data_IF_124739134898
#
_entry.id   IF_124739134898
#
_cell.length_a   1.000
_cell.length_b   1.000
_cell.length_c   1.000
_cell.angle_alpha   90.00
_cell.angle_beta   90.00
_cell.angle_gamma   90.00
#
_symmetry.space_group_name_H-M   'P 1'
#
loop_
_entity.id
_entity.type
_entity.pdbx_description
1 polymer ?
#
# COMPACT_ATOMS: atom_id res chain seq x y z
N UNK A 1 17.57 -3.14 56.24
CA UNK A 1 17.62 -1.93 55.38
C UNK A 1 18.68 -2.11 54.01
N UNK A 2 19.50 -2.80 53.77
CA UNK A 2 20.72 -2.67 52.99
C UNK A 2 19.90 -4.14 51.89
N UNK A 3 19.12 -5.25 52.29
CA UNK A 3 18.42 -5.81 51.77
C UNK A 3 17.42 -5.25 50.76
N UNK A 4 16.30 -4.30 50.71
CA UNK A 4 15.89 -3.79 50.82
C UNK A 4 16.29 -2.94 49.31
N UNK A 5 17.19 -2.21 49.63
CA UNK A 5 18.32 -1.27 48.59
C UNK A 5 18.41 -2.19 47.15
N UNK A 6 18.98 -3.55 47.93
CA UNK A 6 19.22 -4.55 46.96
C UNK A 6 18.29 -4.53 46.19
N UNK A 7 16.62 -5.28 46.50
CA UNK A 7 15.87 -5.69 45.61
C UNK A 7 15.77 -4.37 44.92
N UNK A 8 15.44 -3.53 45.52
CA UNK A 8 15.27 -2.41 44.61
C UNK A 8 15.68 -1.82 43.35
N UNK A 9 17.59 -2.12 43.64
CA UNK A 9 18.23 -1.85 42.54
C UNK A 9 18.13 -2.84 41.36
N UNK A 10 17.87 -4.06 41.62
CA UNK A 10 17.91 -5.45 41.30
C UNK A 10 16.03 -5.38 40.59
N UNK A 11 15.11 -4.86 40.85
CA UNK A 11 14.07 -4.34 40.14
C UNK A 11 13.89 -3.50 38.53
N UNK A 12 14.55 -2.12 39.70
CA UNK A 12 15.03 -1.47 38.61
C UNK A 12 16.09 -1.93 37.14
N UNK A 13 16.93 -2.46 37.34
CA UNK A 13 17.94 -3.41 36.75
C UNK A 13 16.88 -4.47 35.37
N UNK A 14 15.78 -5.16 36.31
CA UNK A 14 14.60 -5.91 35.40
C UNK A 14 14.04 -5.33 34.36
N UNK A 15 13.39 -3.62 34.96
CA UNK A 15 12.60 -3.05 34.56
C UNK A 15 13.44 -2.52 33.34
N UNK A 16 14.77 -1.73 33.11
CA UNK A 16 15.59 -1.63 32.33
C UNK A 16 16.29 -2.59 31.29
N UNK A 17 16.32 -3.95 31.89
CA UNK A 17 16.75 -4.95 31.08
C UNK A 17 15.68 -4.92 30.07
N UNK A 18 14.10 -5.24 30.65
CA UNK A 18 12.51 -5.42 29.91
C UNK A 18 12.66 -4.55 28.26
N UNK A 19 12.62 -3.46 29.30
CA UNK A 19 12.49 -1.99 28.29
C UNK A 19 13.60 -1.99 27.29
N UNK A 20 14.94 -2.39 27.26
CA UNK A 20 16.13 -2.07 26.11
C UNK A 20 15.79 -3.85 25.08
N UNK A 21 15.36 -4.56 25.86
CA UNK A 21 14.85 -6.10 25.13
C UNK A 21 13.78 -5.60 24.37
N UNK A 22 12.71 -5.29 24.74
CA UNK A 22 11.60 -5.21 24.24
C UNK A 22 11.77 -3.70 22.71
N UNK A 23 12.76 -2.87 22.96
CA UNK A 23 13.25 -2.35 22.30
C UNK A 23 13.83 -2.16 21.00
N UNK A 24 15.42 -3.16 21.63
CA UNK A 24 15.48 -3.86 20.55
C UNK A 24 14.89 -4.88 19.43
N UNK A 25 13.72 -5.74 19.80
CA UNK A 25 13.41 -6.70 19.65
C UNK A 25 12.07 -5.90 18.45
N UNK A 26 11.56 -4.45 18.64
CA UNK A 26 10.99 -4.27 18.01
C UNK A 26 11.68 -3.21 16.76
N UNK A 27 13.03 -3.27 17.07
CA UNK A 27 14.14 -2.92 16.07
C UNK A 27 13.88 -3.46 14.93
N UNK A 28 14.56 -5.25 15.80
CA UNK A 28 15.00 -5.30 14.18
C UNK A 28 13.50 -6.73 14.10
N UNK A 29 12.68 -6.78 14.55
CA UNK A 29 11.42 -7.49 14.17
C UNK A 29 10.29 -6.37 13.39
N UNK A 30 10.53 -5.24 13.42
CA UNK A 30 9.35 -3.95 12.71
C UNK A 30 9.00 -5.15 11.34
N UNK A 31 9.95 -5.23 10.34
CA UNK A 31 9.38 -5.64 9.34
C UNK A 31 8.44 -6.74 9.34
N UNK A 32 8.73 -7.54 10.10
CA UNK A 32 7.81 -8.70 10.45
C UNK A 32 6.17 -8.69 11.27
N UNK A 33 6.37 -7.27 11.63
CA UNK A 33 5.03 -6.95 11.99
C UNK A 33 4.43 -6.17 11.45
N UNK A 34 4.75 -5.12 10.70
CA UNK A 34 4.34 -4.43 9.43
C UNK A 34 3.95 -5.22 8.06
N UNK A 35 5.09 -6.03 7.35
CA UNK A 35 4.64 -7.02 6.68
C UNK A 35 4.26 -8.25 6.83
N UNK A 36 3.09 -8.44 6.40
CA UNK A 36 2.64 -9.99 6.57
C UNK A 36 2.01 -10.95 4.88
N UNK A 37 3.39 -11.32 4.57
CA UNK A 37 3.09 -12.03 3.50
C UNK A 37 2.82 -12.95 3.30
N UNK A 38 2.19 -13.82 2.51
CA UNK A 38 1.82 -15.43 2.45
C UNK A 38 2.65 -15.77 0.80
N UNK A 39 3.23 -16.83 0.96
CA UNK A 39 3.61 -17.76 -0.37
C UNK A 39 2.72 -18.09 -1.42
N UNK A 40 1.46 -18.69 -0.70
CA UNK A 40 0.68 -19.81 -1.44
C UNK A 40 -0.33 -18.44 -2.06
N UNK A 41 -0.81 -18.41 -3.48
CA UNK A 41 -1.58 -17.99 -4.12
C UNK A 41 -2.79 -18.52 -3.87
N UNK A 42 -4.30 -18.15 -3.35
CA UNK A 42 -5.29 -18.74 -3.18
C UNK A 42 -6.30 -18.37 -4.25
N UNK A 43 -6.05 -17.70 -4.71
CA UNK A 43 -7.28 -16.98 -6.04
C UNK A 43 -6.34 -16.35 -7.06
N UNK A 44 -6.67 -16.48 -8.52
CA UNK A 44 -6.60 -16.04 -9.61
C UNK A 44 -7.68 -15.01 -10.13
N UNK A 45 -7.41 -14.50 -11.35
CA UNK A 45 -8.64 -13.65 -11.74
C UNK A 45 -9.32 -14.53 -12.71
N UNK A 46 -8.69 -15.61 -13.15
CA UNK A 46 -10.02 -16.80 -14.03
C UNK A 46 -11.33 -17.28 -12.82
N UNK A 47 -10.88 -17.28 -11.63
CA UNK A 47 -11.93 -17.66 -10.35
C UNK A 47 -12.72 -17.06 -10.43
N UNK A 48 -12.59 -15.36 -11.10
CA UNK A 48 -13.66 -14.55 -11.09
C UNK A 48 -14.21 -14.02 -12.87
N UNK A 49 -13.13 -15.46 -13.81
CA UNK A 49 -13.88 -15.08 -15.42
C UNK A 49 -13.42 -14.54 -15.69
N UNK A 50 -11.75 -14.08 -15.40
CA UNK A 50 -11.11 -12.65 -16.22
C UNK A 50 -9.76 -13.63 -16.79
N UNK A 51 -9.33 -13.58 -17.85
CA UNK A 51 -8.04 -13.68 -18.36
C UNK A 51 -6.88 -12.94 -18.07
N UNK A 52 -5.73 -13.77 -17.84
CA UNK A 52 -4.61 -13.01 -17.60
C UNK A 52 -3.47 -13.85 -17.45
N UNK A 53 -2.13 -12.66 -17.73
CA UNK A 53 -1.02 -13.18 -18.43
C UNK A 53 -0.32 -13.04 -17.21
N UNK A 54 0.96 -14.43 -16.44
CA UNK A 54 1.72 -14.47 -15.16
C UNK A 54 2.50 -13.78 -15.92
N UNK A 55 3.17 -12.34 -15.48
CA UNK A 55 4.70 -12.15 -15.65
C UNK A 55 5.67 -12.24 -14.53
N UNK A 56 6.69 -12.26 -15.23
CA UNK A 56 7.74 -12.04 -14.44
C UNK A 56 8.43 -10.91 -14.77
N UNK A 57 8.93 -9.55 -13.52
CA UNK A 57 9.29 -8.52 -13.74
C UNK A 57 10.47 -8.53 -12.96
N UNK A 58 11.82 -7.85 -13.55
CA UNK A 58 12.97 -8.00 -13.14
C UNK A 58 13.01 -6.63 -12.63
N UNK A 59 14.13 -6.90 -11.15
CA UNK A 59 14.07 -5.66 -10.34
C UNK A 59 15.43 -5.47 -9.56
N UNK A 60 15.83 -4.17 -9.81
CA UNK A 60 17.25 -4.30 -9.79
C UNK A 60 17.65 -3.51 -7.65
N UNK A 61 18.53 -4.23 -7.18
CA UNK A 61 18.37 -4.04 -6.37
C UNK A 61 19.23 -2.96 -5.75
N UNK A 62 18.98 -1.84 -4.72
CA UNK A 62 20.26 -1.34 -4.34
C UNK A 62 21.66 -2.16 -3.61
N UNK A 63 22.46 -2.30 -4.40
CA UNK A 63 23.68 -3.15 -4.43
C UNK A 63 23.59 -3.86 -5.68
N UNK A 64 22.99 -3.32 -6.60
CA UNK A 64 23.34 -4.41 -8.32
C UNK A 64 22.94 -5.74 -8.26
N UNK A 65 21.86 -6.36 -7.21
CA UNK A 65 21.37 -7.80 -7.51
C UNK A 65 19.78 -7.61 -8.10
N UNK A 66 20.16 -8.45 -8.68
CA UNK A 66 18.48 -8.97 -9.71
C UNK A 66 17.56 -9.32 -9.18
N UNK A 67 16.78 -9.58 -8.33
CA UNK A 67 15.37 -10.32 -8.16
C UNK A 67 14.33 -10.06 -9.07
N UNK A 68 13.22 -10.82 -9.01
CA UNK A 68 12.08 -11.01 -10.00
C UNK A 68 11.41 -10.54 -9.08
N UNK A 69 10.07 -10.06 -9.39
CA UNK A 69 8.49 -9.98 -9.01
C UNK A 69 7.49 -10.54 -9.56
N UNK A 70 6.78 -11.09 -9.53
CA UNK A 70 5.39 -11.56 -9.76
C UNK A 70 4.52 -11.12 -10.09
N UNK A 71 4.32 -10.57 -11.50
CA UNK A 71 2.69 -9.91 -11.58
C UNK A 71 2.06 -10.48 -12.63
N UNK A 72 0.87 -9.69 -12.56
CA UNK A 72 -0.33 -10.15 -13.51
C UNK A 72 -0.74 -8.94 -14.52
N UNK A 73 -0.99 -9.42 -15.78
CA UNK A 73 -1.58 -8.06 -16.49
C UNK A 73 -3.24 -8.71 -17.14
N UNK A 74 -3.84 -8.00 -16.75
CA UNK A 74 -5.34 -8.16 -16.87
C UNK A 74 -6.00 -7.62 -17.71
N UNK A 75 -6.09 -8.07 -19.09
CA UNK A 75 -6.45 -7.41 -20.47
C UNK A 75 -8.49 -7.30 -19.82
N UNK A 76 -8.46 -6.06 -19.91
CA UNK A 76 -10.35 -5.55 -19.73
C UNK A 76 -10.71 -6.68 -21.17
N UNK A 77 -12.18 -7.21 -20.71
CA UNK A 77 -12.64 -8.01 -22.33
C UNK A 77 -13.39 -6.82 -22.42
N UNK A 78 -13.72 -5.98 -22.34
CA UNK A 78 -14.31 -4.64 -23.02
C UNK A 78 -13.53 -3.27 -22.73
N UNK A 79 -12.73 -3.09 -23.49
CA UNK A 79 -11.48 -2.03 -23.05
C UNK A 79 -12.11 -0.58 -23.36
N UNK A 80 -12.01 0.37 -21.90
CA UNK A 80 -12.49 1.24 -22.22
C UNK A 80 -11.07 2.38 -22.06
N UNK A 81 -10.19 2.01 -22.70
CA UNK A 81 -8.75 2.40 -23.02
C UNK A 81 -7.61 3.05 -21.69
N UNK A 82 -8.32 3.01 -20.83
CA UNK A 82 -7.75 2.97 -19.52
C UNK A 82 -6.41 2.02 -19.23
N UNK A 83 -5.64 2.06 -18.74
CA UNK A 83 -4.59 0.57 -17.66
C UNK A 83 -4.26 1.23 -16.53
N UNK A 84 -5.21 0.17 -15.28
CA UNK A 84 -4.59 0.55 -14.23
C UNK A 84 -3.03 -0.15 -13.49
N UNK A 85 -2.67 0.54 -13.01
CA UNK A 85 -1.62 0.19 -11.97
C UNK A 85 -2.20 -0.24 -10.21
N UNK A 86 -2.36 -1.38 -9.68
CA UNK A 86 -3.07 -1.76 -8.57
C UNK A 86 -2.06 -2.24 -7.94
N UNK A 87 -1.33 -1.47 -6.76
CA UNK A 87 -0.57 -1.62 -5.47
C UNK A 87 -1.49 -2.17 -4.59
N UNK A 88 -0.98 -3.57 -3.96
CA UNK A 88 -1.80 -4.11 -2.99
C UNK A 88 -1.48 -3.52 -1.48
N UNK A 89 -2.19 -4.21 -0.78
CA UNK A 89 -1.91 -3.81 1.39
C UNK A 89 -0.91 -4.73 1.96
N UNK A 90 -0.77 -4.85 2.79
CA UNK A 90 0.73 -5.20 3.66
C UNK A 90 0.34 -6.97 4.06
N UNK A 91 -1.12 -7.59 3.91
CA UNK A 91 -1.24 -8.98 4.18
C UNK A 91 -1.24 -9.67 3.33
N UNK A 92 -0.51 -10.97 3.47
CA UNK A 92 -0.97 -11.80 2.17
C UNK A 92 -0.43 -11.67 0.78
N UNK A 93 -1.18 -11.47 -0.40
CA UNK A 93 -0.39 -11.39 -1.61
C UNK A 93 -1.27 -11.04 -2.56
N UNK A 94 -1.03 -10.89 -3.69
CA UNK A 94 -2.22 -10.18 -4.91
C UNK A 94 -3.29 -11.20 -5.21
N UNK A 95 -3.01 -12.38 -5.03
CA UNK A 95 -4.00 -13.88 -5.10
C UNK A 95 -5.18 -13.97 -3.79
N UNK A 96 -4.59 -13.08 -2.63
CA UNK A 96 -6.13 -12.72 -1.40
C UNK A 96 -6.99 -12.58 -2.19
N UNK A 97 -8.40 -13.09 -1.53
CA UNK A 97 -9.59 -13.02 -2.33
C UNK A 97 -10.41 -11.51 -2.20
N UNK A 98 -9.91 -10.60 -1.74
CA UNK A 98 -10.49 -9.48 -1.98
C UNK A 98 -9.58 -8.43 -2.57
N UNK A 99 -8.36 -9.28 -3.26
CA UNK A 99 -7.55 -8.42 -3.84
C UNK A 99 -7.84 -8.57 -5.24
N UNK A 100 -8.20 -10.09 -5.77
CA UNK A 100 -8.57 -10.74 -6.98
C UNK A 100 -9.42 -10.31 -7.06
N UNK A 101 -10.54 -9.92 -5.58
CA UNK A 101 -12.31 -9.94 -6.51
C UNK A 101 -12.09 -8.36 -7.08
N UNK A 102 -11.21 -7.43 -6.28
CA UNK A 102 -11.40 -6.06 -6.83
C UNK A 102 -10.59 -5.58 -7.64
N UNK A 103 -9.47 -6.38 -8.39
CA UNK A 103 -8.62 -6.25 -9.94
C UNK A 103 -10.17 -7.05 -11.05
N UNK A 104 -10.45 -8.13 -10.83
CA UNK A 104 -12.05 -8.44 -11.60
C UNK A 104 -12.64 -7.74 -11.64
N UNK A 105 -13.71 -7.19 -10.72
CA UNK A 105 -14.68 -5.75 -10.81
C UNK A 105 -13.75 -4.71 -11.76
N UNK A 106 -13.00 -4.51 -11.54
CA UNK A 106 -12.24 -3.45 -12.25
C UNK A 106 -11.83 -3.95 -13.70
N UNK A 107 -11.29 -4.84 -14.00
CA UNK A 107 -11.13 -5.74 -15.57
C UNK A 107 -12.73 -5.68 -16.40
N UNK A 108 -13.85 -6.29 -15.02
CA UNK A 108 -15.02 -6.30 -15.93
C UNK A 108 -15.85 -4.98 -16.30
N UNK A 109 -14.97 -3.94 -15.34
CA UNK A 109 -15.79 -2.16 -16.02
C UNK A 109 -14.73 -1.63 -16.97
N UNK A 110 -13.40 -2.61 -17.61
CA UNK A 110 -13.63 -1.95 -18.93
C UNK A 110 -11.61 -1.52 -19.05
N UNK A 111 -11.27 -1.20 -17.41
CA UNK A 111 -10.27 -0.74 -16.94
C UNK A 111 -8.79 -2.68 -17.56
N UNK A 112 -7.74 -2.10 -18.24
CA UNK A 112 -6.66 -2.77 -18.06
C UNK A 112 -6.22 -2.85 -16.55
N UNK A 113 -5.49 -3.95 -16.13
CA UNK A 113 -5.07 -3.99 -15.03
C UNK A 113 -3.51 -4.61 -14.81
N UNK A 114 -2.04 -3.86 -14.51
CA UNK A 114 -1.63 -4.47 -13.88
C UNK A 114 -1.50 -4.68 -12.34
N UNK A 115 -0.94 -5.70 -11.61
CA UNK A 115 -1.10 -5.87 -10.19
C UNK A 115 0.38 -6.96 -9.99
N UNK A 116 0.93 -6.62 -8.54
CA UNK A 116 2.23 -7.17 -8.95
C UNK A 116 2.13 -7.83 -7.02
N UNK A 117 3.18 -8.59 -6.65
CA UNK A 117 3.40 -8.85 -5.66
C UNK A 117 4.72 -8.28 -5.24
N UNK A 118 5.16 -7.77 -4.41
CA UNK A 118 6.34 -7.12 -3.83
C UNK A 118 6.98 -8.53 -3.19
N UNK A 119 8.08 -7.88 -3.54
CA UNK A 119 9.76 -8.97 -2.95
C UNK A 119 8.84 -9.69 -1.66
N UNK A 120 9.49 -10.75 -1.40
CA UNK A 120 9.02 -12.01 -0.09
C UNK A 120 7.28 -11.67 -0.56
N UNK A 121 6.55 -11.50 -1.22
CA UNK A 121 5.32 -11.82 -1.41
C UNK A 121 4.75 -12.93 -2.74
N UNK A 122 3.77 -13.61 -2.41
CA UNK A 122 3.70 -14.83 -3.40
C UNK A 122 4.52 -15.52 -4.08
N UNK A 123 4.42 -15.28 -5.05
CA UNK A 123 5.65 -15.99 -6.09
C UNK A 123 7.14 -14.67 -6.33
N UNK A 124 6.81 -13.92 -5.64
CA UNK A 124 8.09 -12.79 -5.66
C UNK A 124 8.85 -13.49 -5.33
N UNK A 125 10.43 -13.00 -5.69
CA UNK A 125 11.83 -13.61 -5.36
C UNK A 125 11.92 -12.81 -3.69
N UNK A 126 12.93 -12.93 -3.09
CA UNK A 126 13.24 -12.40 -2.12
C UNK A 126 12.35 -12.99 -0.91
N UNK A 127 13.22 -12.65 0.33
CA UNK A 127 13.00 -13.39 2.04
C UNK A 127 12.17 -12.17 2.70
N UNK A 128 12.47 -11.02 2.58
CA UNK A 128 11.43 -10.34 3.78
C UNK A 128 11.94 -8.72 3.19
N UNK A 129 10.76 -8.10 2.51
CA UNK A 129 10.52 -7.01 2.27
C UNK A 129 10.67 -5.72 2.95
N UNK A 130 11.33 -4.60 2.78
CA UNK A 130 11.54 -3.34 3.30
C UNK A 130 10.43 -1.99 2.55
N UNK A 131 10.69 -0.83 2.90
CA UNK A 131 10.23 0.02 2.75
C UNK A 131 10.73 0.61 1.03
N UNK A 132 11.78 0.80 1.04
CA UNK A 132 12.67 0.62 0.00
C UNK A 132 12.47 0.07 -0.94
N UNK A 133 12.46 -1.73 -0.90
CA UNK A 133 12.01 -2.53 -2.16
C UNK A 133 10.87 -2.55 -2.44
N UNK A 134 9.73 -2.12 -1.42
CA UNK A 134 8.66 -2.21 -2.30
C UNK A 134 8.42 -0.71 -3.64
N UNK A 135 8.73 -0.04 -2.94
CA UNK A 135 9.75 1.34 -3.75
C UNK A 135 10.05 1.00 -5.36
N UNK A 136 10.55 -0.29 -5.24
CA UNK A 136 11.59 -0.19 -6.37
C UNK A 136 10.93 -1.53 -7.17
N UNK A 137 10.07 -2.52 -6.28
CA UNK A 137 9.39 -2.98 -7.19
C UNK A 137 8.23 -1.93 -7.69
N UNK A 138 7.37 -1.19 -6.98
CA UNK A 138 6.23 -0.34 -7.38
C UNK A 138 7.08 0.29 -8.69
N UNK A 139 8.11 0.61 -8.85
CA UNK A 139 9.15 0.93 -10.52
C UNK A 139 8.76 -0.11 -11.34
N UNK A 140 9.47 -0.41 -11.06
CA UNK A 140 9.23 -1.54 -11.87
C UNK A 140 7.87 -2.00 -13.12
N UNK A 141 7.20 -2.26 -12.18
CA UNK A 141 5.80 -2.19 -12.25
C UNK A 141 5.23 -1.40 -13.92
N UNK A 142 5.60 0.07 -12.60
CA UNK A 142 5.17 1.09 -13.91
C UNK A 142 5.99 1.09 -14.99
N UNK A 143 7.22 0.80 -14.84
CA UNK A 143 8.20 0.49 -16.09
C UNK A 143 6.89 -0.41 -17.41
N UNK A 144 6.53 -1.87 -16.68
CA UNK A 144 5.74 -2.73 -17.78
C UNK A 144 4.54 -2.31 -17.89
N UNK A 145 3.97 -1.60 -16.37
CA UNK A 145 2.67 -0.40 -17.17
C UNK A 145 3.13 0.40 -17.92
N UNK A 146 3.39 1.15 -18.38
CA UNK A 146 4.10 2.13 -19.25
C UNK A 146 4.38 1.29 -20.54
N UNK A 147 5.47 0.88 -20.81
CA UNK A 147 5.58 -0.45 -22.31
C UNK A 147 4.50 -0.80 -22.71
N UNK A 148 3.28 -1.13 -22.09
CA UNK A 148 1.90 -2.00 -22.37
C UNK A 148 1.22 -0.78 -22.31
N UNK A 149 1.01 0.56 -21.90
CA UNK A 149 -0.08 1.78 -22.20
C UNK A 149 0.87 2.85 -22.21
N UNK A 150 1.16 2.93 -23.51
CA UNK A 150 2.61 4.19 -24.05
C UNK A 150 1.82 5.82 -23.43
N UNK A 151 0.59 5.77 -23.68
CA UNK A 151 -0.08 7.28 -23.55
C UNK A 151 -0.30 7.23 -21.92
N UNK A 152 0.68 8.42 -21.43
CA UNK A 152 0.10 8.34 -19.51
C UNK A 152 -0.76 9.13 -19.13
N UNK A 153 -1.77 9.59 -20.42
CA UNK A 153 -3.09 10.19 -20.33
C UNK A 153 -4.50 8.93 -20.16
N UNK A 154 -3.73 7.98 -20.10
CA UNK A 154 -4.24 6.42 -20.02
C UNK A 154 -4.16 5.44 -19.07
N UNK A 155 -3.03 6.55 -18.14
CA UNK A 155 -2.59 4.84 -16.78
C UNK A 155 -3.18 5.73 -15.63
N UNK A 156 -3.71 4.78 -14.85
CA UNK A 156 -4.07 4.62 -13.62
C UNK A 156 -3.16 4.31 -12.47
N UNK A 157 -2.81 5.41 -10.90
CA UNK A 157 -2.03 4.51 -9.93
C UNK A 157 -3.31 4.66 -8.77
N UNK A 158 -3.77 2.99 -8.51
CA UNK A 158 -4.35 2.40 -7.58
C UNK A 158 -3.63 2.06 -6.64
N UNK A 159 -3.36 2.48 -5.26
CA UNK A 159 -2.82 2.35 -3.88
C UNK A 159 -4.11 2.00 -3.14
N UNK A 160 -4.06 0.13 -2.48
CA UNK A 160 -4.85 -0.40 -0.93
C UNK A 160 -3.97 0.18 0.20
N UNK A 161 -4.50 0.42 0.92
CA UNK A 161 -3.61 0.46 2.02
C UNK A 161 -2.27 0.89 2.27
N UNK A 162 -1.50 0.14 2.85
CA UNK A 162 0.39 0.26 2.53
C UNK A 162 0.72 0.47 1.05
N UNK A 163 -0.37 0.01 0.02
CA UNK A 163 0.41 0.16 -1.37
C UNK A 163 -0.32 1.49 -1.88
N UNK A 164 -1.33 2.09 -0.97
CA UNK A 164 -1.66 3.95 -1.19
C UNK A 164 -0.24 4.47 -0.95
N UNK A 165 0.19 3.93 0.27
CA UNK A 165 1.47 4.53 0.55
C UNK A 165 2.85 4.68 -0.40
N UNK A 166 2.99 3.58 -0.83
CA UNK A 166 3.68 3.00 -2.30
C UNK A 166 3.58 4.31 -3.53
N UNK A 167 2.08 4.05 -4.01
CA UNK A 167 1.54 4.84 -4.44
C UNK A 167 1.82 5.77 -4.32
N UNK A 168 2.19 6.80 -3.46
CA UNK A 168 1.82 7.96 -3.34
C UNK A 168 3.56 8.33 -3.95
N UNK A 169 4.14 7.46 -3.25
CA UNK A 169 5.72 7.59 -3.33
C UNK A 169 6.42 7.48 -4.97
N UNK A 170 5.65 6.65 -5.40
CA UNK A 170 5.78 6.54 -6.83
C UNK A 170 5.70 7.41 -7.58
N UNK A 171 4.45 8.22 -7.22
CA UNK A 171 3.39 9.43 -8.22
C UNK A 171 4.23 10.38 -7.89
N UNK A 172 5.06 10.14 -7.25
CA UNK A 172 6.61 11.51 -7.24
C UNK A 172 7.50 11.25 -8.28
N UNK A 173 8.04 10.27 -7.70
CA UNK A 173 8.96 9.64 -8.77
C UNK A 173 8.63 9.51 -10.37
N UNK A 174 7.31 9.18 -10.61
CA UNK A 174 6.50 9.22 -11.86
C UNK A 174 5.63 9.72 -11.87
N UNK A 175 5.41 10.65 -12.24
CA UNK A 175 4.18 11.88 -12.78
C UNK A 175 3.59 11.61 -13.81
N UNK A 176 3.95 10.41 -14.66
CA UNK A 176 3.28 10.09 -16.01
C UNK A 176 1.97 9.10 -15.86
N UNK A 177 0.85 9.41 -14.53
CA UNK A 177 -0.42 8.86 -14.66
C UNK A 177 -0.95 10.33 -14.75
N UNK A 178 -2.25 10.05 -15.22
CA UNK A 178 -3.47 10.48 -15.50
C UNK A 178 -4.03 11.00 -14.18
N UNK A 179 -3.78 9.92 -12.99
CA UNK A 179 -4.72 10.19 -11.88
C UNK A 179 -4.19 9.30 -10.87
N UNK A 180 -3.97 9.21 -9.43
CA UNK A 180 -4.03 8.68 -8.62
C UNK A 180 -5.21 8.40 -7.69
N UNK A 181 -5.40 6.82 -7.41
CA UNK A 181 -6.65 6.93 -6.51
C UNK A 181 -5.95 6.31 -5.07
N UNK A 182 -6.64 6.75 -3.93
CA UNK A 182 -5.91 6.47 -2.71
C UNK A 182 -6.90 5.44 -2.35
N UNK A 183 -6.66 3.97 -1.97
CA UNK A 183 -7.78 3.55 -0.90
C UNK A 183 -7.37 3.42 0.52
N UNK A 184 -8.15 3.85 1.70
CA UNK A 184 -8.37 3.25 2.80
C UNK A 184 -6.70 3.30 3.33
N UNK A 185 -5.74 4.08 2.88
CA UNK A 185 -4.66 4.64 3.40
C UNK A 185 -4.37 5.39 4.24
N UNK A 186 -3.24 5.68 4.91
CA UNK A 186 -2.40 6.02 6.20
C UNK A 186 -1.74 7.45 5.97
N UNK A 187 -1.54 8.34 7.17
CA UNK A 187 -0.46 9.17 7.46
C UNK A 187 1.35 8.96 7.34
N UNK A 188 1.28 8.02 8.23
CA UNK A 188 2.47 7.65 8.57
C UNK A 188 2.77 6.09 9.18
N UNK A 189 3.18 5.51 9.43
CA UNK A 189 3.60 4.22 9.65
C UNK A 189 3.19 4.73 10.95
N UNK A 190 4.35 5.75 11.67
CA UNK A 190 4.82 6.35 12.92
C UNK A 190 3.10 6.54 13.63
N UNK A 191 2.17 7.23 12.73
CA UNK A 191 0.73 7.57 13.54
C UNK A 191 -0.02 6.54 13.57
N UNK A 192 0.50 5.27 12.98
CA UNK A 192 -0.01 4.12 12.44
C UNK A 192 0.68 3.31 14.08
N UNK A 193 1.65 2.95 14.39
CA UNK A 193 2.42 2.44 15.90
C UNK A 193 1.85 3.17 16.66
N UNK A 194 1.46 4.58 16.67
CA UNK A 194 1.43 5.67 18.09
C UNK A 194 -0.06 4.72 18.43
N UNK A 195 -1.15 4.66 18.02
CA UNK A 195 -2.21 3.65 18.38
C UNK A 195 -2.36 2.64 19.37
N UNK A 196 -1.43 2.15 19.08
CA UNK A 196 -1.13 0.80 20.59
C UNK A 196 -0.53 1.83 21.54
N UNK A 197 -0.97 2.18 22.51
CA UNK A 197 -0.86 2.26 23.58
C UNK A 197 0.24 2.05 24.24
N UNK A 198 1.10 0.63 24.05
CA UNK A 198 2.76 0.49 24.35
C UNK A 198 3.80 0.93 23.43
N UNK A 199 3.73 1.30 22.13
CA UNK A 199 4.39 1.32 21.51
C UNK A 199 4.97 2.80 22.15
N UNK A 200 3.53 3.91 22.47
CA UNK A 200 3.66 5.46 22.89
C UNK A 200 4.96 5.37 24.17
N UNK A 201 5.44 4.15 25.02
CA UNK A 201 6.07 3.80 26.02
C UNK A 201 7.90 3.76 25.38
N UNK A 202 7.92 3.86 24.32
CA UNK A 202 8.98 3.68 23.72
C UNK A 202 9.50 4.65 23.10
N UNK A 203 10.35 5.07 22.08
CA UNK A 203 10.87 5.93 21.42
C UNK A 203 10.48 5.30 20.02
N UNK A 204 9.32 5.00 19.22
CA UNK A 204 9.32 4.73 17.96
C UNK A 204 9.57 5.79 17.44
N UNK A 205 9.62 6.76 17.12
CA UNK A 205 9.74 8.14 16.27
C UNK A 205 11.38 7.46 15.94
N UNK A 206 12.73 7.47 17.01
CA UNK A 206 13.73 6.83 16.84
C UNK A 206 14.42 5.50 16.11
N UNK A 207 13.32 4.81 16.49
CA UNK A 207 13.74 3.09 16.33
C UNK A 207 12.51 2.91 14.67
N UNK A 208 11.56 3.22 14.11
CA UNK A 208 10.96 2.95 13.07
C UNK A 208 11.88 3.51 11.94
N UNK A 209 12.12 2.50 11.09
CA UNK A 209 12.73 2.77 10.05
C UNK A 209 12.12 2.49 8.53
N UNK A 210 10.78 1.70 8.60
CA UNK A 210 9.37 1.51 8.28
C UNK A 210 8.52 2.96 8.18
N UNK A 211 9.05 3.73 7.64
CA UNK A 211 8.59 5.20 7.56
C UNK A 211 6.91 5.58 6.95
N UNK A 212 7.24 5.08 5.56
CA UNK A 212 6.16 5.20 4.66
C UNK A 212 5.18 6.70 4.96
N UNK A 213 6.18 7.70 4.97
CA UNK A 213 5.56 9.27 5.26
C UNK A 213 4.77 9.56 4.37
N UNK A 214 3.50 9.09 4.43
CA UNK A 214 2.41 9.86 3.08
C UNK A 214 2.07 10.66 3.32
N UNK A 215 2.09 11.46 4.44
CA UNK A 215 1.25 12.81 4.89
C UNK A 215 2.55 13.72 4.67
N UNK A 216 3.69 13.39 4.73
CA UNK A 216 5.08 14.60 4.35
C UNK A 216 5.24 14.48 2.75
N UNK A 217 4.58 13.63 2.13
CA UNK A 217 4.95 13.35 0.96
C UNK A 217 3.55 14.12 -0.42
N UNK A 218 2.39 13.87 0.08
CA UNK A 218 0.95 14.07 -0.53
C UNK A 218 0.83 14.87 -1.33
N UNK A 219 1.70 16.29 -0.42
CA UNK A 219 1.46 17.87 -1.14
C UNK A 219 2.05 18.19 -1.99
N UNK A 220 3.32 17.28 -2.32
CA UNK A 220 4.09 17.20 -3.83
C UNK A 220 3.32 16.40 -4.75
N UNK A 221 2.41 15.99 -4.73
CA UNK A 221 1.47 15.30 -6.03
C UNK A 221 1.48 16.23 -7.21
N UNK A 222 1.62 15.76 -8.16
CA UNK A 222 1.76 16.84 -9.47
C UNK A 222 -0.03 16.25 -10.62
N UNK A 223 -0.31 15.37 -9.91
CA UNK A 223 -1.35 14.73 -10.76
C UNK A 223 -3.07 14.63 -9.99
N UNK A 224 -4.19 14.47 -10.66
CA UNK A 224 -5.34 14.25 -9.64
C UNK A 224 -5.12 13.16 -9.14
N UNK A 225 -5.92 13.36 -7.64
CA UNK A 225 -5.50 12.57 -6.69
C UNK A 225 -7.42 12.09 -5.66
N UNK A 226 -7.57 11.48 -6.08
CA UNK A 226 -8.75 10.50 -5.00
C UNK A 226 -8.64 9.46 -3.99
N UNK A 227 -8.91 10.61 -3.28
CA UNK A 227 -9.33 9.54 -1.65
C UNK A 227 -10.67 8.95 -1.90
N UNK A 228 -10.54 7.74 -1.18
CA UNK A 228 -11.70 7.10 -0.76
C UNK A 228 -11.61 5.86 0.44
N UNK A 229 -12.68 6.12 1.85
CA UNK A 229 -12.27 5.54 2.63
C UNK A 229 -13.52 4.91 3.21
N UNK A 230 -13.46 3.35 4.48
CA UNK A 230 -14.78 3.41 4.74
C UNK A 230 -14.70 3.85 6.02
N UNK A 231 -16.07 4.52 6.82
CA UNK A 231 -16.32 5.01 7.89
C UNK A 231 -16.13 4.11 8.89
N UNK A 232 -16.47 2.82 8.98
CA UNK A 232 -16.32 1.58 10.01
C UNK A 232 -14.87 1.07 9.51
N UNK A 233 -13.74 1.48 8.75
CA UNK A 233 -12.34 1.34 8.78
C UNK A 233 -12.12 0.86 10.51
N UNK A 234 -11.72 -0.35 10.82
CA UNK A 234 -10.95 -0.87 12.13
C UNK A 234 -9.58 -0.66 12.07
N UNK A 235 -8.78 -1.17 10.99
CA UNK A 235 -7.36 -1.04 10.55
C UNK A 235 -6.82 0.61 10.54
N UNK A 236 -7.70 1.26 9.52
CA UNK A 236 -7.18 2.39 9.48
C UNK A 236 -8.16 3.47 9.52
N UNK A 237 -8.19 4.31 10.56
CA UNK A 237 -8.84 5.67 10.50
C UNK A 237 -9.20 6.06 9.72
N UNK A 238 -10.35 6.83 8.95
CA UNK A 238 -10.66 7.59 8.17
C UNK A 238 -10.17 8.31 8.11
N UNK A 239 -10.13 9.13 9.24
CA UNK A 239 -9.65 10.55 9.51
C UNK A 239 -8.00 10.58 8.96
N UNK A 240 -7.25 9.16 8.61
CA UNK A 240 -5.80 9.69 8.19
C UNK A 240 -5.90 9.97 6.44
N UNK A 241 -6.91 9.80 5.85
CA UNK A 241 -7.10 10.04 4.07
C UNK A 241 -8.28 11.60 4.23
N UNK A 242 -8.79 12.00 5.47
CA UNK A 242 -8.93 13.14 5.63
C UNK A 242 -8.04 14.12 5.47
N UNK A 243 -6.47 13.65 6.39
CA UNK A 243 -5.46 14.53 6.87
C UNK A 243 -5.09 14.48 5.85
N UNK A 244 -4.45 13.60 4.94
CA UNK A 244 -3.90 13.00 3.62
C UNK A 244 -4.42 13.98 2.41
N UNK A 245 -6.01 13.91 2.39
CA UNK A 245 -7.15 14.97 1.18
C UNK A 245 -6.66 16.56 1.71
N UNK A 246 -6.31 17.11 3.49
CA UNK A 246 -6.20 18.34 3.37
C UNK A 246 -5.08 18.93 3.01
N UNK A 247 -3.91 17.78 3.32
CA UNK A 247 -2.68 18.54 2.34
C UNK A 247 -2.06 18.10 0.64
N UNK A 248 -3.10 17.40 0.25
CA UNK A 248 -3.09 17.08 -1.20
C UNK A 248 -3.36 18.23 -1.96
N UNK A 249 -2.40 18.58 -2.89
CA UNK A 249 -2.88 19.53 -4.30
C UNK A 249 -3.96 19.46 -4.89
N UNK A 250 -4.91 20.72 -5.60
CA UNK A 250 -6.04 20.44 -6.26
C UNK A 250 -5.29 19.92 -7.94
N UNK A 251 -5.93 19.37 -8.85
CA UNK A 251 -7.44 18.72 -8.53
C UNK A 251 -7.43 17.35 -7.74
N UNK A 252 -8.87 17.60 -6.50
CA UNK A 252 -8.73 16.60 -5.24
C UNK A 252 -10.56 16.59 -5.13
N UNK A 253 -10.28 15.03 -4.84
CA UNK A 253 -11.57 14.22 -4.13
C UNK A 253 -11.65 13.73 -2.96
N UNK A 254 -12.46 13.53 -1.94
CA UNK A 254 -12.95 12.83 -0.81
C UNK A 254 -13.38 11.95 -0.68
N UNK A 255 -13.96 10.49 -0.63
CA UNK A 255 -15.27 10.31 -0.79
C UNK A 255 -15.15 9.18 0.55
N UNK A 256 -16.10 9.50 1.30
CA UNK A 256 -16.13 8.46 2.60
C UNK A 256 -17.38 7.18 2.66
N UNK A 257 -17.08 5.97 2.18
CA UNK A 257 -18.19 5.40 2.20
C UNK A 257 -18.44 4.73 3.37
N UNK A 258 -19.98 5.35 4.14
CA UNK A 258 -20.89 5.05 4.89
C UNK A 258 -20.62 3.14 5.40
N UNK A 259 -20.64 3.01 6.49
CA UNK A 259 -20.45 1.92 7.00
C UNK A 259 -19.50 0.88 5.76
N UNK A 260 -18.81 1.95 5.24
CA UNK A 260 -17.42 0.96 4.57
C UNK A 260 -16.25 0.33 5.56
N UNK A 261 -15.96 -0.87 5.31
CA UNK A 261 -14.83 -1.75 6.17
C UNK A 261 -13.29 -0.80 5.40
N UNK A 262 -12.41 -2.16 5.86
CA UNK A 262 -11.17 -1.48 5.23
C UNK A 262 -11.02 -2.39 3.55
N UNK A 263 -11.78 -3.52 3.49
CA UNK A 263 -11.49 -4.25 2.33
C UNK A 263 -12.57 -4.32 0.90
N UNK A 264 -13.89 -3.78 1.67
CA UNK A 264 -14.75 -4.22 0.76
C UNK A 264 -15.24 -2.63 0.28
N UNK A 265 -14.80 -1.61 -0.45
CA UNK A 265 -14.93 -0.75 -0.58
C UNK A 265 -15.92 -0.90 -2.03
N UNK A 266 -15.11 -1.57 -3.13
CA UNK A 266 -15.43 -2.25 -4.39
C UNK A 266 -16.69 -2.85 -4.64
N UNK A 267 -17.56 -3.17 -3.42
CA UNK A 267 -18.80 -3.69 -3.75
C UNK A 267 -19.78 -2.74 -3.55
N UNK A 268 -19.33 -1.17 -3.40
CA UNK A 268 -20.43 -0.05 -2.35
C UNK A 268 -20.74 1.06 -4.46
N UNK A 269 -21.93 1.23 -4.38
CA UNK A 269 -21.62 2.27 -5.80
C UNK A 269 -20.69 3.20 -5.81
N UNK A 270 -20.41 3.50 -4.72
CA UNK A 270 -19.46 5.25 -4.59
C UNK A 270 -18.08 4.56 -4.93
N UNK A 271 -17.75 3.39 -5.40
CA UNK A 271 -16.70 2.93 -5.86
C UNK A 271 -16.53 3.11 -7.13
N UNK A 272 -17.78 2.72 -7.68
CA UNK A 272 -18.03 3.24 -9.39
C UNK A 272 -18.00 4.61 -9.75
N UNK A 273 -18.22 5.48 -8.95
CA UNK A 273 -18.97 7.08 -8.76
C UNK A 273 -17.08 7.74 -8.79
N UNK A 274 -16.64 6.86 -7.93
CA UNK A 274 -15.26 7.63 -7.31
C UNK A 274 -14.46 7.01 -8.42
N UNK A 275 -14.51 5.94 -9.73
CA UNK A 275 -13.71 5.95 -10.64
C UNK A 275 -14.13 6.83 -11.58
N UNK A 276 -15.17 7.26 -12.34
CA UNK A 276 -15.84 8.38 -12.85
C UNK A 276 -15.76 9.72 -12.56
N UNK A 277 -15.64 10.00 -11.01
CA UNK A 277 -14.96 11.63 -10.68
C UNK A 277 -13.86 11.34 -10.88
N UNK A 278 -12.54 10.22 -10.73
CA UNK A 278 -11.40 11.00 -11.44
C UNK A 278 -11.03 10.90 -12.51
N UNK A 279 -11.83 10.22 -13.59
CA UNK A 279 -11.32 9.85 -15.02
C UNK A 279 -12.10 11.60 -15.50
N UNK A 280 -13.19 11.98 -14.92
CA UNK A 280 -13.32 13.34 -15.20
C UNK A 280 -12.31 14.50 -14.74
N UNK A 281 -11.68 14.01 -13.75
CA UNK A 281 -10.65 15.23 -13.10
C UNK A 281 -9.28 15.11 -13.98
N UNK A 282 -9.34 13.47 -14.36
CA UNK A 282 -8.23 13.47 -14.90
C UNK A 282 -7.92 13.98 -16.89
N UNK A 283 -9.32 14.36 -17.25
CA UNK A 283 -9.63 15.19 -18.38
C UNK A 283 -9.37 16.54 -18.27
N UNK A 284 -9.27 16.88 -17.22
CA UNK A 284 -8.94 19.05 -17.17
C UNK A 284 -7.55 18.89 -16.79
#
# INVERSE_FOLDING_TARGET
>A
MRWLRRAGWAAVALIALAYLGGTAYLYFRQGTIIYLPTREVSNTPRDYGIAHEQLRLSVKRRGGATETISAWWLPAPAPNGMSILFLHGNARNMGARGNTEKVAALAKAGFNLLTIDYRGYGQSDGASPDEASLYEDARAAFDELARRAPDPDKRILHGHSLGGAVAIELALQRPEFAAAFIEASFTSMLDMSTRNRLFRLLPIDTLLTERFDSAGKVGGLRLPVLFIHGTRDERVPHAMSKALFARAPEPKALILVENGAHSNLHDSLQYAEAYRMLLDMAKR
#
